data_IF_711020618607
#
_entry.id   IF_711020618607
#
_cell.length_a   1.000
_cell.length_b   1.000
_cell.length_c   1.000
_cell.angle_alpha   90.00
_cell.angle_beta   90.00
_cell.angle_gamma   90.00
#
_symmetry.space_group_name_H-M   'P 1'
#
loop_
_entity.id
_entity.type
_entity.pdbx_description
1 polymer ?
#
# COMPACT_ATOMS: atom_id res chain seq x y z
N UNK A 1 -10.12 11.69 -12.94
CA UNK A 1 -9.15 11.71 -12.70
C UNK A 1 -7.77 12.51 -12.79
N UNK A 2 -7.70 13.89 -11.70
CA UNK A 2 -6.93 14.63 -11.68
C UNK A 2 -5.27 14.01 -11.51
N UNK A 3 -4.45 14.54 -12.65
CA UNK A 3 -3.17 13.42 -12.67
C UNK A 3 -2.14 13.88 -11.40
N UNK A 4 -1.69 13.31 -10.77
CA UNK A 4 -0.74 13.70 -9.66
C UNK A 4 -0.26 14.87 -10.04
N UNK A 5 0.78 15.84 -9.17
CA UNK A 5 1.47 17.38 -10.01
C UNK A 5 2.94 16.09 -9.56
N UNK A 6 3.71 16.07 -10.44
CA UNK A 6 5.17 15.54 -10.51
C UNK A 6 6.12 16.57 -11.63
N UNK A 7 6.89 16.72 -11.39
CA UNK A 7 8.45 17.14 -12.06
C UNK A 7 8.71 16.57 -13.20
N UNK A 8 8.63 17.24 -14.14
CA UNK A 8 8.51 16.77 -16.06
C UNK A 8 9.75 17.63 -16.58
N UNK A 9 10.54 17.33 -17.30
CA UNK A 9 11.68 17.73 -18.47
C UNK A 9 10.90 18.85 -19.29
N UNK A 10 11.12 19.81 -19.91
CA UNK A 10 10.74 21.02 -21.03
C UNK A 10 11.89 21.65 -21.63
N UNK A 11 11.00 22.25 -22.74
CA UNK A 11 12.12 23.31 -22.94
C UNK A 11 12.05 24.47 -21.91
N UNK A 12 13.74 25.02 -21.73
CA UNK A 12 13.63 26.41 -21.19
C UNK A 12 12.57 27.37 -21.62
N UNK A 13 12.08 27.85 -20.76
CA UNK A 13 10.77 28.47 -21.01
C UNK A 13 9.83 28.66 -21.61
N UNK A 14 9.38 26.76 -21.74
CA UNK A 14 8.16 26.68 -21.97
C UNK A 14 7.56 25.78 -20.99
N UNK A 15 6.68 26.17 -20.83
CA UNK A 15 5.58 25.33 -19.24
C UNK A 15 5.40 23.97 -20.47
N UNK A 16 5.86 22.93 -20.26
CA UNK A 16 5.47 21.27 -20.71
C UNK A 16 3.97 21.20 -20.18
N UNK A 17 2.65 20.81 -21.27
CA UNK A 17 1.00 20.71 -21.76
C UNK A 17 0.93 19.21 -21.67
N UNK A 18 0.86 18.32 -20.81
CA UNK A 18 0.68 17.13 -20.63
C UNK A 18 -1.06 16.91 -20.38
N UNK A 19 -1.49 16.52 -21.90
CA UNK A 19 -3.01 16.07 -21.96
C UNK A 19 -3.06 14.70 -21.36
N UNK A 20 -4.08 14.61 -20.44
CA UNK A 20 -4.40 13.61 -19.74
C UNK A 20 -6.11 13.01 -20.00
N UNK A 21 -6.51 11.75 -19.88
CA UNK A 21 -7.84 11.79 -19.93
C UNK A 21 -8.46 11.89 -18.60
N UNK A 22 -9.20 13.24 -18.56
CA UNK A 22 -9.72 13.07 -17.20
C UNK A 22 -11.11 12.88 -16.88
N UNK A 23 -12.04 11.78 -17.72
CA UNK A 23 -12.69 11.04 -17.87
C UNK A 23 -12.63 9.71 -17.47
N UNK A 24 -13.31 9.65 -16.01
CA UNK A 24 -13.20 8.03 -15.15
C UNK A 24 -13.41 7.93 -13.82
N UNK A 25 -14.44 7.22 -13.14
CA UNK A 25 -14.57 7.04 -12.39
C UNK A 25 -13.62 5.38 -11.88
N UNK A 26 -12.66 5.25 -12.89
CA UNK A 26 -12.01 4.21 -11.76
C UNK A 26 -10.73 4.91 -11.16
N UNK A 27 -10.30 3.42 -10.71
CA UNK A 27 -9.99 3.11 -9.28
C UNK A 27 -8.53 2.43 -8.92
N UNK A 28 -7.57 2.45 -8.90
CA UNK A 28 -6.55 1.46 -8.33
C UNK A 28 -6.70 1.34 -6.85
N UNK A 29 -6.68 0.57 -5.79
CA UNK A 29 -6.93 0.66 -4.90
C UNK A 29 -5.37 0.04 -4.08
N UNK A 30 -5.06 0.02 -2.82
CA UNK A 30 -4.10 -1.07 -2.61
C UNK A 30 -4.20 -1.35 -0.99
N UNK A 31 -3.64 -2.47 -0.99
CA UNK A 31 -3.15 -2.48 1.10
C UNK A 31 -2.33 -3.31 0.64
N UNK A 32 -1.02 -2.94 1.66
CA UNK A 32 0.14 -3.91 1.60
C UNK A 32 0.49 -3.65 3.33
N UNK A 33 1.46 -4.65 3.70
CA UNK A 33 2.19 -5.27 5.05
C UNK A 33 3.77 -5.14 4.56
N UNK A 34 4.04 -4.49 5.36
CA UNK A 34 5.88 -4.09 5.62
C UNK A 34 6.19 -5.24 6.96
N UNK A 35 6.70 -6.05 6.46
CA UNK A 35 7.15 -6.88 7.98
C UNK A 35 8.33 -6.90 8.10
N UNK A 36 8.86 -7.23 9.42
CA UNK A 36 10.08 -6.73 10.14
C UNK A 36 10.61 -8.23 10.94
N UNK A 37 11.58 -8.46 11.21
CA UNK A 37 12.02 -9.05 12.41
C UNK A 37 13.80 -9.44 12.39
N UNK A 38 14.43 -9.37 13.27
CA UNK A 38 15.46 -9.18 13.78
C UNK A 38 16.72 -10.22 13.53
N UNK A 39 17.48 -9.87 12.78
CA UNK A 39 18.24 -11.37 12.03
C UNK A 39 17.32 -12.02 11.08
N UNK A 40 16.64 -11.34 10.09
CA UNK A 40 15.56 -11.83 8.76
C UNK A 40 15.72 -10.67 7.93
N UNK A 41 15.48 -11.19 6.73
CA UNK A 41 15.01 -10.22 5.73
C UNK A 41 13.88 -10.20 5.60
N UNK A 42 13.49 -8.28 5.62
CA UNK A 42 12.48 -7.92 5.94
C UNK A 42 11.32 -7.98 4.59
N UNK A 43 9.77 -8.05 4.40
CA UNK A 43 9.39 -9.06 3.63
C UNK A 43 7.85 -7.64 3.48
N UNK A 44 7.50 -7.67 2.23
CA UNK A 44 6.45 -6.87 1.57
C UNK A 44 5.75 -7.64 0.93
N UNK A 45 4.22 -7.90 1.96
CA UNK A 45 3.40 -8.50 1.17
C UNK A 45 2.34 -7.01 0.67
N UNK A 46 1.26 -7.40 -0.47
CA UNK A 46 0.56 -6.11 -0.90
C UNK A 46 -0.68 -7.33 -1.79
N UNK A 47 -2.03 -6.38 -1.59
CA UNK A 47 -3.38 -6.42 -2.36
C UNK A 47 -3.75 -5.38 -3.26
N UNK A 48 -3.50 -5.88 -4.69
CA UNK A 48 -4.21 -4.33 -5.62
C UNK A 48 -5.39 -4.68 -6.09
N UNK A 49 -6.38 -3.73 -6.02
CA UNK A 49 -8.12 -4.28 -6.55
C UNK A 49 -8.00 -2.60 -7.41
N UNK A 50 -8.36 -3.26 -8.92
CA UNK A 50 -9.14 -1.98 -9.58
C UNK A 50 -10.17 -2.83 -9.99
N UNK A 51 -10.98 -0.84 -9.65
CA UNK A 51 -12.44 -0.08 -9.58
C UNK A 51 -13.01 0.03 -10.82
N UNK A 52 -13.49 -0.38 -11.72
CA UNK A 52 -13.90 0.04 -13.22
C UNK A 52 -15.45 1.05 -13.18
N UNK A 53 -15.89 1.47 -12.26
CA UNK A 53 -17.20 1.60 -11.83
C UNK A 53 -18.67 0.84 -12.43
N UNK A 54 -18.24 -0.16 -11.96
CA UNK A 54 -19.21 -1.23 -12.52
C UNK A 54 -20.54 -0.94 -11.38
N UNK A 55 -21.23 -1.21 -11.76
CA UNK A 55 -22.88 -1.47 -11.03
C UNK A 55 -22.48 -2.65 -10.13
N UNK A 56 -22.49 -2.24 -8.59
CA UNK A 56 -22.12 -3.44 -7.54
C UNK A 56 -20.58 -3.92 -7.51
N UNK A 57 -20.03 -3.06 -8.28
CA UNK A 57 -17.95 -3.51 -8.30
C UNK A 57 -17.85 -2.51 -6.61
N UNK A 58 -17.06 -3.66 -6.17
CA UNK A 58 -16.29 -3.03 -4.61
C UNK A 58 -15.66 -1.63 -5.19
N UNK A 59 -15.68 -0.66 -4.44
CA UNK A 59 -14.84 0.33 -4.98
C UNK A 59 -13.00 0.46 -4.46
N UNK A 60 -13.04 -0.53 -3.82
CA UNK A 60 -11.65 -0.28 -3.41
C UNK A 60 -11.53 -2.08 -2.85
N UNK A 61 -9.97 -1.91 -1.63
CA UNK A 61 -10.24 -2.80 -1.19
C UNK A 61 -11.21 -3.33 0.41
N UNK A 62 -11.40 -4.05 0.46
CA UNK A 62 -12.49 -4.58 1.43
C UNK A 62 -11.85 -5.27 2.51
N UNK A 63 -12.47 -5.80 3.51
CA UNK A 63 -12.08 -6.26 4.40
C UNK A 63 -11.86 -7.49 4.61
N UNK A 64 -12.48 -8.32 3.70
CA UNK A 64 -12.06 -9.57 2.94
C UNK A 64 -10.64 -9.97 2.12
N UNK A 65 -10.38 -8.72 1.42
CA UNK A 65 -9.07 -8.30 1.06
C UNK A 65 -8.07 -7.80 2.10
N UNK A 66 -8.15 -7.61 3.26
CA UNK A 66 -7.23 -7.30 4.44
C UNK A 66 -7.26 -8.57 4.99
N UNK A 67 -8.25 -9.76 5.49
CA UNK A 67 -8.07 -11.08 5.86
C UNK A 67 -6.89 -11.84 5.03
N UNK A 68 -7.67 -11.97 3.65
CA UNK A 68 -7.21 -12.73 2.87
C UNK A 68 -5.53 -11.81 2.78
N UNK A 69 -4.99 -11.00 2.79
CA UNK A 69 -3.68 -10.45 3.03
C UNK A 69 -2.80 -10.71 4.05
N UNK A 70 -3.77 -10.85 5.93
CA UNK A 70 -2.84 -11.52 6.38
C UNK A 70 -2.84 -12.97 6.75
N UNK A 71 -3.88 -13.33 6.33
CA UNK A 71 -3.71 -14.40 6.06
C UNK A 71 -2.64 -15.63 5.21
N UNK A 72 -2.01 -14.79 4.15
CA UNK A 72 -0.94 -14.56 3.18
C UNK A 72 0.04 -14.79 3.71
N UNK A 73 0.40 -13.49 4.44
CA UNK A 73 1.64 -12.94 5.08
C UNK A 73 1.64 -14.16 6.56
N UNK A 74 0.37 -14.33 7.40
CA UNK A 74 1.15 -15.62 8.33
C UNK A 74 1.72 -17.22 7.74
N UNK A 75 0.98 -17.31 6.49
CA UNK A 75 1.49 -18.14 5.76
C UNK A 75 2.88 -18.39 5.37
N UNK A 76 3.15 -17.62 4.41
CA UNK A 76 4.78 -17.13 3.91
C UNK A 76 5.91 -16.54 5.48
N UNK A 77 5.23 -16.20 6.19
CA UNK A 77 6.28 -15.67 7.10
C UNK A 77 6.40 -16.83 8.29
N UNK A 78 5.40 -17.88 8.62
CA UNK A 78 5.77 -19.35 9.20
C UNK A 78 5.75 -18.99 10.77
N UNK A 79 5.07 -17.70 11.38
CA UNK A 79 4.84 -17.50 12.59
C UNK A 79 3.78 -16.37 13.01
N UNK A 80 3.88 -16.40 14.35
CA UNK A 80 2.88 -15.37 14.64
C UNK A 80 3.04 -13.96 14.35
N UNK A 81 2.35 -13.15 14.09
CA UNK A 81 2.11 -11.71 13.89
C UNK A 81 1.63 -10.55 14.82
N UNK A 82 2.47 -9.57 15.32
CA UNK A 82 2.05 -8.14 15.49
C UNK A 82 1.83 -7.88 14.44
N UNK A 83 0.69 -7.36 13.79
CA UNK A 83 0.53 -6.05 13.46
C UNK A 83 -0.26 -4.50 13.94
N UNK A 84 0.45 -4.06 13.36
CA UNK A 84 0.74 -2.54 13.89
C UNK A 84 0.08 -1.66 12.75
N UNK A 85 -0.92 -0.62 12.87
CA UNK A 85 -1.56 -0.09 11.99
C UNK A 85 -2.55 1.23 12.40
N UNK A 86 -2.86 1.82 11.25
CA UNK A 86 -3.90 2.93 11.52
C UNK A 86 -5.05 2.75 11.96
N UNK A 87 -6.04 4.01 12.39
CA UNK A 87 -7.64 3.95 12.36
C UNK A 87 -8.26 4.48 11.26
N UNK A 88 -7.54 3.76 10.27
CA UNK A 88 -8.47 3.71 8.93
C UNK A 88 -9.87 2.50 9.27
N UNK A 89 -11.10 3.65 8.49
CA UNK A 89 -12.43 2.87 9.26
C UNK A 89 -12.75 1.97 8.54
N UNK A 90 -11.88 1.13 7.59
CA UNK A 90 -12.10 -0.46 7.42
C UNK A 90 -11.27 -1.32 8.41
N UNK A 91 -10.44 -0.75 9.30
CA UNK A 91 -9.83 -1.52 10.13
C UNK A 91 -10.21 -1.74 11.49
N UNK A 92 -11.54 -0.75 11.37
CA UNK A 92 -12.40 -0.73 12.84
C UNK A 92 -13.72 -1.12 12.59
N UNK A 93 -13.96 -2.08 11.19
CA UNK A 93 -15.09 -2.72 10.82
C UNK A 93 -15.40 -3.94 11.92
N UNK A 94 -16.34 -4.29 12.10
CA UNK A 94 -17.25 -5.66 13.37
C UNK A 94 -15.89 -6.71 12.22
N UNK A 95 -16.50 -7.39 11.45
CA UNK A 95 -15.98 -8.69 10.61
C UNK A 95 -14.43 -8.67 10.75
N UNK A 96 -13.67 -7.52 10.71
CA UNK A 96 -12.44 -7.47 10.94
C UNK A 96 -12.03 -7.62 12.29
N UNK A 97 -13.10 -7.23 13.18
CA UNK A 97 -12.59 -7.32 14.70
C UNK A 97 -12.76 -8.98 14.93
N UNK A 98 -13.81 -9.15 14.32
CA UNK A 98 -14.24 -10.99 14.99
C UNK A 98 -13.23 -11.77 14.22
N UNK A 99 -12.77 -11.62 12.80
CA UNK A 99 -11.63 -12.36 12.21
C UNK A 99 -10.44 -12.31 13.39
N UNK A 100 -9.81 -11.17 13.48
CA UNK A 100 -8.85 -10.51 14.68
C UNK A 100 -8.42 -11.74 15.64
N UNK A 101 -10.51 -11.68 16.44
CA UNK A 101 -10.47 -12.41 18.01
C UNK A 101 -10.56 -13.91 17.50
N UNK A 102 -10.80 -14.03 16.33
CA UNK A 102 -10.82 -16.16 16.06
C UNK A 102 -9.31 -16.90 15.14
N UNK A 103 -8.43 -15.80 15.79
CA UNK A 103 -7.07 -15.75 14.80
C UNK A 103 -6.26 -15.28 16.16
N UNK A 104 -6.61 -15.19 17.29
CA UNK A 104 -5.92 -15.05 18.19
C UNK A 104 -4.77 -15.60 18.79
N UNK A 105 -4.40 -16.62 18.33
CA UNK A 105 -3.33 -17.72 18.64
C UNK A 105 -2.20 -16.94 17.84
N UNK A 106 -2.34 -16.62 16.84
CA UNK A 106 -1.16 -16.35 15.92
C UNK A 106 -0.93 -14.45 15.20
N UNK A 107 -2.23 -14.06 16.11
CA UNK A 107 -2.46 -12.34 15.58
C UNK A 107 -2.63 -11.62 16.54
N UNK A 108 -1.55 -10.89 16.89
CA UNK A 108 -1.84 -9.82 17.70
C UNK A 108 -2.04 -8.12 17.02
N UNK A 109 -3.07 -7.86 17.34
CA UNK A 109 -3.22 -6.27 16.97
C UNK A 109 -2.72 -5.25 17.79
N UNK A 110 -2.21 -4.20 17.21
CA UNK A 110 -1.87 -2.56 18.24
C UNK A 110 -2.30 -1.52 17.01
N UNK A 111 -3.56 -0.82 17.28
CA UNK A 111 -3.69 0.29 16.44
C UNK A 111 -2.84 2.08 16.64
N UNK A 112 -2.32 2.17 16.19
CA UNK A 112 -1.33 3.36 16.02
C UNK A 112 -2.74 4.73 16.77
N UNK A 113 -2.07 5.73 17.76
CA UNK A 113 -3.02 6.80 18.15
C UNK A 113 -3.38 7.48 16.57
N UNK A 114 -4.34 8.06 17.05
CA UNK A 114 -5.15 9.01 15.80
C UNK A 114 -4.00 9.91 15.30
N UNK A 115 -4.42 9.98 14.01
CA UNK A 115 -3.40 11.05 13.14
C UNK A 115 -2.30 10.68 13.11
N UNK A 116 -1.22 9.68 13.83
CA UNK A 116 -0.13 9.09 13.72
C UNK A 116 0.63 8.28 12.30
N UNK A 117 -0.22 9.08 10.82
CA UNK A 117 0.55 8.26 9.85
C UNK A 117 2.21 8.29 9.29
N UNK A 118 2.29 9.61 9.98
CA UNK A 118 4.17 9.61 10.47
C UNK A 118 4.69 8.19 10.82
N UNK A 119 4.14 7.63 11.53
CA UNK A 119 4.61 6.03 12.07
C UNK A 119 4.59 5.06 11.57
N UNK A 120 3.97 4.90 10.46
CA UNK A 120 3.33 3.99 9.43
C UNK A 120 4.16 3.83 8.55
N UNK A 121 5.30 2.82 8.17
CA UNK A 121 6.22 2.73 7.23
C UNK A 121 5.65 2.26 6.33
N UNK A 122 4.75 1.95 5.99
CA UNK A 122 3.89 1.58 4.52
C UNK A 122 3.38 3.12 4.06
N UNK A 123 3.44 3.87 4.93
CA UNK A 123 3.55 5.55 3.88
C UNK A 123 4.61 5.70 2.92
N UNK A 124 5.56 5.01 3.38
CA UNK A 124 7.04 5.55 2.99
C UNK A 124 6.77 4.55 1.79
N UNK A 125 6.66 3.50 1.28
CA UNK A 125 6.40 2.94 0.48
C UNK A 125 5.07 3.17 -0.34
N UNK A 126 3.92 3.72 0.04
CA UNK A 126 3.23 4.31 -1.05
C UNK A 126 3.40 5.71 -1.74
N UNK A 127 5.02 6.59 -1.07
CA UNK A 127 5.30 7.35 -1.42
C UNK A 127 5.97 7.01 -2.64
N UNK A 128 6.90 6.32 -2.44
CA UNK A 128 7.92 5.56 -3.36
C UNK A 128 7.17 5.05 -4.73
N UNK A 129 6.14 4.27 -4.47
CA UNK A 129 4.86 3.98 -5.49
C UNK A 129 4.55 5.36 -6.09
N UNK A 130 3.96 5.99 -5.47
CA UNK A 130 3.14 7.45 -6.34
C UNK A 130 4.17 8.36 -7.36
N UNK A 131 5.53 8.52 -6.39
CA UNK A 131 6.92 9.34 -6.97
C UNK A 131 6.84 8.31 -8.21
N UNK A 132 6.99 7.26 -8.73
CA UNK A 132 7.57 6.24 -9.76
C UNK A 132 6.38 6.50 -11.15
N UNK A 133 4.84 6.74 -10.31
CA UNK A 133 3.88 6.73 -11.72
C UNK A 133 3.44 8.12 -11.47
N UNK A 134 3.96 8.93 -10.49
CA UNK A 134 3.55 10.22 -10.59
C UNK A 134 3.89 11.06 -12.02
N UNK A 135 5.01 10.84 -12.95
CA UNK A 135 4.95 11.13 -14.23
C UNK A 135 4.08 10.63 -15.67
N UNK A 136 3.44 9.37 -15.14
CA UNK A 136 2.87 8.54 -15.96
C UNK A 136 1.57 8.96 -16.94
N UNK A 137 2.04 9.33 -17.85
CA UNK A 137 0.97 9.37 -19.17
C UNK A 137 -0.13 8.64 -19.07
N UNK A 138 -0.60 7.56 -18.29
CA UNK A 138 -1.59 6.63 -18.59
C UNK A 138 -2.99 6.90 -19.29
N UNK A 139 -2.79 5.94 -20.75
CA UNK A 139 -3.99 6.12 -21.31
C UNK A 139 -5.51 5.48 -20.82
N UNK A 140 -4.98 4.18 -20.06
CA UNK A 140 -6.26 3.47 -19.46
C UNK A 140 -5.92 3.60 -17.97
N UNK A 141 -7.16 2.79 -16.99
CA UNK A 141 -7.01 2.57 -15.91
C UNK A 141 -6.17 1.04 -15.88
N UNK A 142 -5.66 0.18 -16.99
CA UNK A 142 -5.31 -1.05 -16.76
C UNK A 142 -3.92 -0.65 -17.03
N UNK A 143 -3.16 0.16 -17.60
CA UNK A 143 -1.84 1.08 -17.29
C UNK A 143 -1.22 1.48 -15.91
N UNK A 144 -2.11 2.21 -15.77
CA UNK A 144 -2.38 2.36 -14.15
C UNK A 144 -1.65 1.40 -13.12
N UNK A 145 -2.81 0.31 -12.98
CA UNK A 145 -2.80 -0.77 -12.73
C UNK A 145 -1.16 -1.86 -12.59
N UNK A 146 -1.16 -1.73 -14.07
CA UNK A 146 0.30 -2.65 -14.07
C UNK A 146 1.27 -2.05 -13.92
N UNK A 147 1.36 -0.49 -13.78
CA UNK A 147 2.56 0.33 -13.40
C UNK A 147 2.58 0.24 -11.95
N UNK A 148 1.60 0.12 -10.86
CA UNK A 148 1.36 0.04 -9.96
C UNK A 148 2.22 -1.32 -9.15
N UNK A 149 1.45 -2.58 -9.90
CA UNK A 149 1.73 -3.77 -9.32
C UNK A 149 3.32 -4.45 -9.36
N UNK A 150 3.76 -3.50 -10.76
CA UNK A 150 4.98 -4.03 -11.92
C UNK A 150 5.69 -2.78 -10.24
N UNK A 151 5.44 -1.55 -9.77
CA UNK A 151 6.50 -1.05 -8.87
C UNK A 151 6.49 -1.72 -7.55
N UNK A 152 5.40 -1.92 -7.20
CA UNK A 152 4.88 -2.88 -5.69
C UNK A 152 6.33 -4.17 -5.99
N UNK A 153 6.09 -5.09 -7.08
CA UNK A 153 6.99 -6.04 -7.08
C UNK A 153 8.17 -5.40 -7.38
N UNK A 154 8.87 -4.48 -7.78
CA UNK A 154 9.96 -4.35 -7.59
C UNK A 154 10.12 -4.17 -6.29
N UNK A 155 9.71 -3.24 -5.46
CA UNK A 155 10.01 -3.22 -4.08
C UNK A 155 9.86 -4.02 -3.38
N UNK A 156 8.70 -5.05 -3.58
CA UNK A 156 9.38 -6.41 -2.70
C UNK A 156 10.21 -6.85 -2.67
N UNK A 157 10.93 -6.84 -4.16
CA UNK A 157 12.01 -8.03 -4.24
C UNK A 157 13.43 -6.90 -3.32
N UNK A 158 12.90 -5.71 -3.42
CA UNK A 158 14.23 -5.25 -2.49
C UNK A 158 14.20 -4.45 -1.34
N UNK A 159 14.56 -5.50 -0.49
CA UNK A 159 14.09 -5.58 1.27
C UNK A 159 15.21 -3.71 1.64
N UNK A 160 15.72 -3.55 1.06
CA UNK A 160 16.42 -2.04 1.44
C UNK A 160 15.79 -1.02 1.37
N UNK A 161 14.81 -0.93 0.12
CA UNK A 161 14.18 -0.01 0.37
C UNK A 161 12.82 0.12 1.33
N UNK A 162 12.22 -1.47 1.65
CA UNK A 162 11.43 -1.50 3.03
C UNK A 162 11.97 -0.93 3.91
N UNK A 163 13.40 -1.44 3.97
CA UNK A 163 14.02 -1.08 5.75
C UNK A 163 14.28 0.07 5.34
N UNK A 164 14.39 1.17 4.64
CA UNK A 164 14.40 2.80 4.73
C UNK A 164 13.44 3.30 4.94
N UNK A 165 12.30 2.66 4.58
CA UNK A 165 10.84 3.13 5.23
C UNK A 165 10.83 2.91 6.59
N UNK A 166 11.17 1.98 7.21
CA UNK A 166 11.38 1.84 8.99
C UNK A 166 12.06 2.95 9.47
N UNK A 167 12.92 3.25 9.09
CA UNK A 167 14.21 3.95 9.25
C UNK A 167 13.31 5.39 9.11
N UNK A 168 12.53 5.96 8.49
CA UNK A 168 12.52 7.24 8.05
C UNK A 168 11.53 7.37 8.88
N UNK A 169 10.64 6.34 9.80
CA UNK A 169 9.48 6.71 10.76
C UNK A 169 10.45 6.48 12.03
N UNK A 170 12.02 6.33 12.06
CA UNK A 170 12.46 6.45 13.72
C UNK A 170 12.04 4.93 14.69
N UNK A 171 11.74 4.11 13.50
CA UNK A 171 11.61 2.53 14.05
C UNK A 171 12.85 2.22 13.84
N UNK A 172 13.67 1.45 14.97
CA UNK A 172 15.20 0.93 14.69
C UNK A 172 14.56 -0.38 15.32
N UNK A 173 15.03 -1.35 14.76
CA UNK A 173 14.67 -2.76 15.29
C UNK A 173 16.52 -3.06 16.14
N UNK A 174 16.25 -3.06 17.41
CA UNK A 174 17.66 -3.78 17.97
C UNK A 174 18.43 -4.79 17.43
N UNK A 175 19.71 -5.01 17.42
CA UNK A 175 20.29 -6.25 17.53
C UNK A 175 19.88 -7.04 18.33
#
# INVERSE_FOLDING_TARGET
MTPPRARSWGRRGRTPVVRVRGRGSGRVSMAGLSCYKPGKRSRMFYSVREYRGRKGEPKGIGWCDLCDLLVRAHIQLGGPIVLVWDNLRMHLVEPLREFIADHADWLTVFQLPSYSADLNPQEGIWSLVKRDIGNLAAADLGQIARAVKRRLKQIQYRPELVDGCLVGVDLIMDD
#
